data_IF_213599820417
#
_entry.id   IF_213599820417
#
_cell.length_a   1.000
_cell.length_b   1.000
_cell.length_c   1.000
_cell.angle_alpha   90.00
_cell.angle_beta   90.00
_cell.angle_gamma   90.00
#
_symmetry.space_group_name_H-M   'P 1'
#
loop_
_entity.id
_entity.type
_entity.pdbx_description
1 polymer ?
#
# COMPACT_ATOMS: atom_id res chain seq x y z
N UNK A 1 1.61 8.55 -15.68
CA UNK A 1 0.82 6.90 -15.68
C UNK A 1 0.23 6.20 -14.12
N UNK A 2 -0.76 6.15 -14.65
CA UNK A 2 -1.32 5.12 -13.63
C UNK A 2 -1.66 3.98 -14.12
N UNK A 3 -1.38 2.72 -13.31
CA UNK A 3 -2.44 1.76 -13.98
C UNK A 3 -2.64 0.51 -12.68
N UNK A 4 -4.03 0.07 -12.87
CA UNK A 4 -4.39 -0.94 -11.74
C UNK A 4 -4.80 -1.96 -12.33
N UNK A 5 -4.13 -3.04 -12.32
CA UNK A 5 -4.69 -4.82 -12.27
C UNK A 5 -4.98 -4.94 -10.82
N UNK A 6 -6.04 -5.10 -10.36
CA UNK A 6 -6.79 -6.24 -9.65
C UNK A 6 -8.00 -7.37 -9.28
N UNK A 7 -7.64 -8.18 -8.85
CA UNK A 7 -8.87 -9.06 -9.01
C UNK A 7 -9.40 -9.47 -7.49
N UNK A 8 -10.52 -9.41 -8.11
CA UNK A 8 -11.96 -9.81 -6.61
C UNK A 8 -12.33 -11.06 -6.70
N UNK A 9 -12.52 -11.56 -5.80
CA UNK A 9 -13.27 -12.82 -5.77
C UNK A 9 -14.66 -12.75 -4.76
N UNK A 10 -15.99 -12.77 -5.53
CA UNK A 10 -17.12 -13.09 -5.18
C UNK A 10 -17.45 -14.14 -4.18
N UNK A 11 -18.11 -14.19 -2.70
CA UNK A 11 -18.53 -15.53 -2.00
C UNK A 11 -19.68 -15.79 -2.71
N UNK A 12 -20.61 -14.87 -3.03
CA UNK A 12 -22.07 -15.22 -3.66
C UNK A 12 -21.52 -15.14 -5.38
N UNK A 13 -22.33 -15.62 -6.50
CA UNK A 13 -22.62 -15.19 -7.74
C UNK A 13 -22.99 -13.57 -8.22
N UNK A 14 -22.75 -12.96 -8.53
CA UNK A 14 -22.74 -11.62 -9.03
C UNK A 14 -24.12 -11.61 -9.96
N UNK A 15 -25.55 -11.03 -9.45
CA UNK A 15 -26.63 -11.05 -10.18
C UNK A 15 -26.98 -9.67 -10.29
N UNK A 16 -28.18 -9.31 -11.60
CA UNK A 16 -28.35 -8.12 -11.53
C UNK A 16 -28.85 -7.22 -10.22
N UNK A 17 -29.70 -7.94 -9.30
CA UNK A 17 -30.04 -7.27 -7.84
C UNK A 17 -29.12 -7.27 -7.13
N UNK A 18 -27.79 -7.67 -7.01
CA UNK A 18 -26.58 -7.61 -5.73
C UNK A 18 -25.97 -6.23 -6.64
N UNK A 19 -25.71 -6.53 -7.91
CA UNK A 19 -24.76 -4.78 -8.16
C UNK A 19 -25.79 -3.69 -8.46
N UNK A 20 -27.44 -3.80 -8.08
CA UNK A 20 -27.98 -2.41 -8.12
C UNK A 20 -28.16 -2.12 -6.32
N UNK A 21 -28.04 -2.87 -5.45
CA UNK A 21 -28.04 -2.24 -4.02
C UNK A 21 -26.85 -2.36 -3.09
N UNK A 22 -25.55 -3.51 -2.96
CA UNK A 22 -24.43 -3.34 -2.49
C UNK A 22 -23.48 -4.52 -2.80
N UNK A 23 -22.74 -4.58 -3.58
CA UNK A 23 -21.31 -5.22 -3.28
C UNK A 23 -21.00 -6.42 -2.03
N UNK A 24 -22.22 -6.35 -1.71
CA UNK A 24 -21.54 -6.86 0.14
C UNK A 24 -20.68 -8.29 0.56
N UNK A 25 -20.22 -8.95 -0.73
CA UNK A 25 -19.48 -10.39 -0.68
C UNK A 25 -17.95 -10.44 -1.25
N UNK A 26 -17.27 -9.48 -1.40
CA UNK A 26 -16.23 -9.52 -1.61
C UNK A 26 -15.39 -10.04 -1.06
N UNK A 27 -14.27 -11.78 -0.98
CA UNK A 27 -13.70 -12.17 0.51
C UNK A 27 -12.60 -11.58 -0.32
N UNK A 28 -11.86 -11.89 -1.32
CA UNK A 28 -10.66 -11.60 -1.35
C UNK A 28 -10.59 -10.67 -2.73
N UNK A 29 -9.56 -10.05 -2.46
CA UNK A 29 -8.51 -9.17 -2.87
C UNK A 29 -7.15 -9.12 -3.38
N UNK A 30 -7.03 -9.53 -4.69
CA UNK A 30 -5.50 -9.96 -5.62
C UNK A 30 -4.98 -8.76 -6.18
N UNK A 31 -3.68 -8.33 -5.62
CA UNK A 31 -3.37 -7.12 -6.45
C UNK A 31 -1.87 -8.11 -7.46
N UNK A 32 -2.71 -7.71 -8.55
CA UNK A 32 -1.51 -8.78 -9.41
C UNK A 32 -0.44 -7.29 -9.64
N UNK A 33 -0.60 -6.60 -10.61
CA UNK A 33 0.27 -5.22 -10.17
C UNK A 33 0.17 -4.36 -10.44
N UNK A 34 0.40 -3.49 -9.41
CA UNK A 34 -0.17 -2.25 -9.57
C UNK A 34 0.86 -0.78 -9.70
N UNK A 35 1.18 0.30 -11.04
CA UNK A 35 2.40 0.71 -11.33
C UNK A 35 1.64 2.38 -11.02
N UNK A 36 2.02 2.98 -10.71
CA UNK A 36 2.09 4.88 -10.81
C UNK A 36 3.73 5.46 -10.99
N UNK A 37 3.69 5.71 -11.89
CA UNK A 37 4.91 6.88 -12.52
C UNK A 37 4.83 8.20 -12.42
N UNK A 38 5.31 8.72 -11.91
CA UNK A 38 5.62 10.24 -11.98
C UNK A 38 6.64 11.19 -12.38
N UNK A 39 6.74 11.43 -13.21
CA UNK A 39 8.42 11.81 -13.84
C UNK A 39 9.55 10.67 -13.70
N UNK A 40 10.59 10.92 -12.55
CA UNK A 40 10.88 9.59 -12.40
C UNK A 40 10.84 8.95 -11.48
N UNK A 41 9.86 8.77 -10.60
CA UNK A 41 9.00 8.06 -9.29
C UNK A 41 8.72 6.93 -9.95
N UNK A 42 9.05 5.81 -9.63
CA UNK A 42 7.77 4.72 -9.88
C UNK A 42 7.55 3.65 -8.28
N UNK A 43 6.49 3.49 -8.34
CA UNK A 43 6.19 2.81 -8.07
C UNK A 43 5.22 1.81 -8.16
N UNK A 44 5.15 0.58 -7.32
CA UNK A 44 4.83 -1.20 -7.57
C UNK A 44 4.40 -1.46 -6.62
N UNK A 45 2.98 -1.94 -6.97
CA UNK A 45 2.14 -2.92 -5.95
C UNK A 45 1.83 -4.07 -6.33
N UNK A 46 2.02 -5.50 -5.27
CA UNK A 46 1.60 -6.76 -5.64
C UNK A 46 1.35 -7.13 -4.22
N UNK A 47 0.10 -8.40 -4.06
CA UNK A 47 -0.09 -8.73 -2.59
C UNK A 47 -1.36 -9.37 -2.46
N UNK A 48 -1.69 -10.14 -1.67
CA UNK A 48 -2.98 -10.20 -1.84
C UNK A 48 -3.74 -10.40 -0.39
N UNK A 49 -4.90 -9.93 -0.24
CA UNK A 49 -5.78 -9.54 1.27
C UNK A 49 -6.90 -10.53 0.96
N UNK A 50 -7.53 -10.62 2.20
CA UNK A 50 -8.61 -11.08 2.33
C UNK A 50 -9.17 -10.43 3.13
N UNK A 51 -10.67 -9.49 2.96
CA UNK A 51 -11.59 -9.21 3.71
C UNK A 51 -11.87 -10.09 4.68
N UNK A 52 -12.20 -9.28 6.08
CA UNK A 52 -13.15 -9.55 7.26
C UNK A 52 -14.83 -9.29 7.03
N UNK A 53 -15.10 -9.47 7.63
CA UNK A 53 -16.59 -8.94 7.46
C UNK A 53 -17.01 -7.81 7.99
N UNK A 54 -16.43 -7.51 8.96
CA UNK A 54 -16.03 -5.90 8.73
C UNK A 54 -15.63 -5.13 7.61
N UNK A 55 -15.13 -5.76 6.60
CA UNK A 55 -14.75 -4.94 5.27
C UNK A 55 -13.03 -4.31 5.66
N UNK A 56 -12.56 -5.29 6.82
CA UNK A 56 -10.87 -4.97 6.77
C UNK A 56 -9.93 -5.70 6.35
N UNK A 57 -8.83 -5.32 5.72
CA UNK A 57 -8.23 -6.47 4.69
C UNK A 57 -6.86 -7.17 5.82
N UNK A 58 -6.80 -8.53 5.63
CA UNK A 58 -6.08 -9.27 5.97
C UNK A 58 -5.03 -10.23 5.10
N UNK A 59 -4.00 -9.95 4.96
CA UNK A 59 -2.93 -10.32 4.18
C UNK A 59 -1.66 -9.50 4.31
N UNK A 60 -0.84 -9.67 2.93
CA UNK A 60 0.20 -8.96 2.73
C UNK A 60 0.31 -7.99 1.21
N UNK A 61 0.89 -7.28 1.44
CA UNK A 61 1.38 -6.45 0.19
C UNK A 61 2.84 -5.60 0.04
N UNK A 62 3.22 -6.14 -0.89
CA UNK A 62 4.72 -5.62 -1.22
C UNK A 62 4.39 -4.13 -2.31
N UNK A 63 5.01 -3.34 -1.63
CA UNK A 63 5.17 -1.87 -2.15
C UNK A 63 7.12 -1.86 -2.79
N UNK A 64 7.16 -1.59 -3.76
CA UNK A 64 8.49 -1.39 -4.70
C UNK A 64 8.23 0.05 -5.06
N UNK A 65 9.46 0.85 -4.36
CA UNK A 65 9.63 2.27 -4.67
C UNK A 65 11.01 2.50 -5.28
N UNK A 66 10.76 2.81 -6.65
CA UNK A 66 12.24 3.67 -7.66
C UNK A 66 12.27 5.26 -7.53
N UNK A 67 13.57 5.60 -7.06
CA UNK A 67 13.67 6.95 -7.52
C UNK A 67 13.17 7.94 -6.19
N UNK A 68 12.97 6.93 -4.96
CA UNK A 68 12.13 7.90 -3.98
C UNK A 68 12.56 8.44 -3.06
N UNK A 69 13.94 8.76 -3.70
CA UNK A 69 14.65 9.89 -2.61
C UNK A 69 14.57 11.08 -2.95
N UNK A 70 14.59 11.44 -3.94
CA UNK A 70 14.44 12.79 -5.21
C UNK A 70 12.39 13.01 -4.56
N UNK A 71 11.37 12.20 -4.39
CA UNK A 71 10.29 12.46 -3.97
C UNK A 71 10.27 12.71 -2.13
N UNK A 72 10.93 12.08 -1.63
CA UNK A 72 10.93 12.40 -0.09
C UNK A 72 11.90 13.73 0.06
N UNK A 73 12.69 14.11 -0.69
CA UNK A 73 13.14 15.30 -0.44
C UNK A 73 12.40 16.69 -0.99
N UNK A 74 11.83 16.65 -2.26
CA UNK A 74 10.71 17.18 -2.63
C UNK A 74 10.00 17.52 -1.27
N UNK A 75 9.41 16.74 -0.47
CA UNK A 75 7.99 16.19 0.46
C UNK A 75 8.63 17.02 1.31
N UNK A 76 10.16 16.97 2.04
CA UNK A 76 10.27 17.44 2.97
C UNK A 76 10.84 18.77 2.99
N UNK A 77 11.32 18.96 1.42
CA UNK A 77 11.76 20.68 1.42
C UNK A 77 10.52 21.54 1.58
N UNK A 78 9.15 21.26 0.96
CA UNK A 78 7.79 21.78 0.81
C UNK A 78 7.01 21.90 2.65
N UNK A 79 8.07 20.80 3.18
CA UNK A 79 6.90 21.00 4.81
C UNK A 79 7.88 21.91 5.37
N UNK A 80 6.89 22.81 6.31
CA UNK A 80 7.46 23.38 7.53
C UNK A 80 7.73 22.76 8.79
N UNK A 81 9.58 21.73 8.25
CA UNK A 81 9.72 20.83 9.07
C UNK A 81 10.93 21.50 9.53
N UNK A 82 11.64 21.11 10.96
CA UNK A 82 13.13 21.65 11.25
C UNK A 82 13.99 20.93 10.87
N UNK A 83 15.18 20.78 10.71
CA UNK A 83 16.25 20.09 9.84
C UNK A 83 16.57 19.04 10.66
N UNK A 84 16.41 18.94 12.14
CA UNK A 84 16.29 17.38 12.65
C UNK A 84 15.29 16.56 12.33
N UNK A 85 13.98 17.16 12.45
CA UNK A 85 13.21 16.11 11.85
C UNK A 85 13.33 15.64 10.76
N UNK A 86 13.67 16.37 9.68
CA UNK A 86 13.94 16.05 7.98
C UNK A 86 15.21 15.20 8.50
N UNK A 87 16.41 15.14 8.91
CA UNK A 87 17.52 13.88 9.22
C UNK A 87 16.75 13.03 9.23
N UNK A 88 15.77 13.05 10.76
CA UNK A 88 15.42 11.62 11.40
C UNK A 88 14.69 10.53 10.33
N UNK A 89 13.65 11.39 9.58
CA UNK A 89 12.81 11.24 8.30
C UNK A 89 13.57 10.32 7.20
N UNK A 90 14.60 11.30 7.00
CA UNK A 90 15.54 10.40 6.03
C UNK A 90 16.53 9.01 6.40
N UNK A 91 16.91 9.08 7.93
CA UNK A 91 17.52 7.98 8.35
C UNK A 91 16.77 6.84 8.51
N UNK A 92 15.47 6.96 8.93
CA UNK A 92 14.56 5.92 8.90
C UNK A 92 14.11 5.41 7.13
N UNK A 93 14.38 6.14 6.15
CA UNK A 93 13.97 5.80 4.99
C UNK A 93 14.98 5.22 4.58
N UNK A 94 16.06 5.72 4.82
CA UNK A 94 17.67 5.06 4.06
C UNK A 94 17.88 3.55 4.31
N UNK A 95 17.72 3.27 6.16
CA UNK A 95 17.55 1.91 6.81
C UNK A 95 16.50 1.04 6.30
N UNK A 96 15.62 1.51 5.43
CA UNK A 96 14.59 0.41 5.14
C UNK A 96 15.00 0.35 3.26
N UNK A 97 15.84 0.79 2.81
CA UNK A 97 16.74 0.85 1.33
C UNK A 97 17.61 0.11 2.04
N UNK A 98 18.01 0.67 3.38
CA UNK A 98 19.57 -1.24 2.85
C UNK A 98 19.25 -1.93 2.87
N UNK A 99 17.52 -2.48 4.11
CA UNK A 99 17.34 -3.60 4.30
C UNK A 99 16.69 -4.56 3.16
N UNK A 100 16.34 -3.36 1.97
CA UNK A 100 15.94 -4.01 0.55
C UNK A 100 17.08 -4.70 -0.11
N UNK A 101 18.59 -4.15 0.18
CA UNK A 101 19.25 -4.92 -0.93
C UNK A 101 19.49 -4.16 -1.93
N UNK A 102 18.91 -3.11 -2.89
CA UNK A 102 19.25 -2.46 -3.44
C UNK A 102 18.60 -0.58 -3.18
N UNK A 103 19.59 0.25 -3.23
CA UNK A 103 19.80 1.92 -2.30
C UNK A 103 19.00 2.29 -3.31
N UNK A 104 18.73 1.88 -4.29
CA UNK A 104 17.95 2.86 -5.59
C UNK A 104 16.46 2.10 -5.40
N UNK A 105 16.11 1.00 -5.04
CA UNK A 105 14.90 0.72 -5.42
C UNK A 105 14.26 0.31 -2.99
N UNK A 106 13.49 0.87 -2.97
CA UNK A 106 12.75 0.74 -1.61
C UNK A 106 11.43 -0.11 -1.49
N UNK A 107 11.87 -1.44 -0.92
CA UNK A 107 10.77 -3.01 -1.37
C UNK A 107 10.53 -2.74 0.04
N UNK A 108 9.17 -2.64 0.66
CA UNK A 108 8.62 -2.83 1.57
C UNK A 108 7.65 -3.45 1.81
N UNK A 109 7.65 -5.05 3.02
CA UNK A 109 6.50 -5.68 2.84
C UNK A 109 5.84 -5.09 4.37
N UNK A 110 4.53 -4.94 3.26
CA UNK A 110 2.91 -4.78 4.75
C UNK A 110 2.28 -5.57 4.78
N UNK A 111 2.10 -5.79 5.97
CA UNK A 111 1.40 -7.22 6.76
C UNK A 111 0.02 -5.94 7.18
N UNK A 112 -1.27 -6.85 6.56
CA UNK A 112 -2.56 -6.59 6.89
C UNK A 112 -2.89 -7.04 7.89
N UNK A 113 -3.30 -7.01 9.33
CA UNK A 113 -3.50 -8.00 10.49
C UNK A 113 -4.57 -6.92 11.66
N UNK A 114 -5.36 -7.83 12.07
CA UNK A 114 -5.92 -6.62 13.19
C UNK A 114 -6.38 -5.52 13.41
N UNK A 115 -7.01 -4.83 11.94
CA UNK A 115 -7.03 -3.67 11.33
C UNK A 115 -5.99 -2.91 11.75
N UNK A 116 -4.70 -3.52 11.43
CA UNK A 116 -3.37 -2.01 11.19
C UNK A 116 -2.30 -2.83 10.29
N UNK A 117 -1.90 -1.63 9.71
CA UNK A 117 -0.86 -2.54 8.67
C UNK A 117 0.61 -1.93 9.79
N UNK A 118 1.90 -3.34 9.09
CA UNK A 118 2.69 -3.58 9.95
C UNK A 118 3.99 -3.45 8.91
N UNK A 119 5.01 -3.35 9.37
CA UNK A 119 6.57 -3.05 8.31
C UNK A 119 7.25 -4.36 9.41
N UNK A 120 7.60 -5.33 9.32
CA UNK A 120 7.83 -6.15 10.18
C UNK A 120 6.52 -6.02 11.27
N UNK A 121 7.56 -5.89 12.51
CA UNK A 121 6.67 -6.19 13.94
C UNK A 121 6.21 -4.72 14.39
N UNK A 122 6.54 -3.73 13.12
CA UNK A 122 5.87 -2.29 13.77
C UNK A 122 4.75 -1.81 13.47
N UNK A 123 3.69 -1.73 13.65
CA UNK A 123 2.51 -1.22 13.50
C UNK A 123 2.51 0.30 13.07
N UNK A 124 2.38 0.88 11.81
CA UNK A 124 2.50 2.06 11.26
C UNK A 124 1.52 3.15 10.83
N UNK A 125 -0.06 2.15 10.86
CA UNK A 125 -1.03 2.94 10.42
C UNK A 125 -2.05 1.94 10.93
N UNK A 126 -3.07 2.35 11.33
CA UNK A 126 -4.52 1.80 10.66
C UNK A 126 -4.89 1.28 9.34
N UNK A 127 -5.69 0.15 9.62
CA UNK A 127 -5.83 -0.62 7.95
C UNK A 127 -7.38 0.29 7.73
N UNK A 128 -7.17 0.65 6.42
CA UNK A 128 -8.61 0.91 5.89
C UNK A 128 -9.26 0.43 5.38
N UNK A 129 -10.90 0.95 6.25
CA UNK A 129 -11.95 -0.02 5.64
C UNK A 129 -12.23 -0.16 4.30
N UNK A 130 -12.61 -1.28 3.82
CA UNK A 130 -12.77 -1.04 2.04
C UNK A 130 -14.62 -1.37 2.32
N UNK A 131 -14.81 -0.52 1.53
CA UNK A 131 -16.53 -0.57 1.62
C UNK A 131 -16.86 -0.49 0.08
N UNK A 132 -17.72 -1.19 -0.45
CA UNK A 132 -18.21 -0.95 -2.18
C UNK A 132 -19.61 -0.70 -2.55
N UNK A 133 -20.05 0.58 -2.45
CA UNK A 133 -21.14 0.87 -2.50
C UNK A 133 -21.49 0.80 -3.94
#
# INVERSE_FOLDING_TARGET
TFRLDVSAKFDEPITQRSFEHELKNISNLKINNTNLEWGSFKLKASGNLILDSDGYPNGKVTLRASNWEQLLDLALNNGELNNNTKNTIRTLFSLFAAISGDKQELEIPLKFSNKKIFVGIIPILDSPRINFY
#
